data_IF_186137273913
#
_entry.id   IF_186137273913
#
_cell.length_a   1.000
_cell.length_b   1.000
_cell.length_c   1.000
_cell.angle_alpha   90.00
_cell.angle_beta   90.00
_cell.angle_gamma   90.00
#
_symmetry.space_group_name_H-M   'P 1'
#
loop_
_entity.id
_entity.type
_entity.pdbx_description
1 polymer ?
#
# COMPACT_ATOMS: atom_id res chain seq x y z
N UNK A 1 15.50 5.95 19.43
CA UNK A 1 15.30 4.26 19.13
C UNK A 1 13.73 3.83 18.58
N UNK A 2 12.61 4.55 18.91
CA UNK A 2 11.25 3.95 18.59
C UNK A 2 10.98 4.11 16.71
N UNK A 3 11.89 5.34 16.22
CA UNK A 3 11.20 5.39 15.12
C UNK A 3 12.11 4.30 14.07
N UNK A 4 12.98 3.56 14.71
CA UNK A 4 13.79 2.54 14.10
C UNK A 4 13.16 1.21 13.57
N UNK A 5 12.57 0.64 14.69
CA UNK A 5 11.35 -0.07 15.09
C UNK A 5 10.22 -0.16 13.86
N UNK A 6 10.00 1.43 13.61
CA UNK A 6 8.72 1.33 12.67
C UNK A 6 8.82 1.35 11.28
N UNK A 7 9.83 1.42 10.98
CA UNK A 7 10.81 1.59 9.54
C UNK A 7 10.89 0.52 9.28
N UNK A 8 11.90 -0.65 10.15
CA UNK A 8 11.75 -1.76 10.53
C UNK A 8 10.68 -3.10 9.47
N UNK A 9 9.72 -2.57 10.92
CA UNK A 9 8.05 -3.29 10.31
C UNK A 9 7.46 -3.03 9.20
N UNK A 10 7.32 -2.27 8.49
CA UNK A 10 6.84 -1.84 7.40
C UNK A 10 7.45 -2.42 6.22
N UNK A 11 8.90 -2.06 6.20
CA UNK A 11 9.76 -2.78 5.37
C UNK A 11 9.68 -4.46 5.25
N UNK A 12 9.76 -5.20 6.68
CA UNK A 12 9.33 -6.31 6.45
C UNK A 12 8.23 -6.93 5.98
N UNK A 13 7.00 -6.10 6.42
CA UNK A 13 5.73 -6.28 5.42
C UNK A 13 6.01 -6.55 4.51
N UNK A 14 6.89 -5.74 3.60
CA UNK A 14 7.14 -5.43 2.22
C UNK A 14 7.53 -6.23 1.60
N UNK A 15 8.51 -7.10 2.44
CA UNK A 15 9.46 -8.42 1.90
C UNK A 15 8.91 -9.62 2.14
N UNK A 16 7.75 -9.89 3.37
CA UNK A 16 7.22 -10.87 3.16
C UNK A 16 5.54 -10.84 2.20
N UNK A 17 5.34 -10.03 1.87
CA UNK A 17 4.40 -10.01 0.60
C UNK A 17 4.97 -9.89 -0.54
N UNK A 18 6.30 -9.40 -0.82
CA UNK A 18 6.84 -9.64 -1.89
C UNK A 18 7.33 -10.96 -2.56
N UNK A 19 7.73 -11.37 -1.89
CA UNK A 19 8.42 -13.21 -1.58
C UNK A 19 6.58 -14.22 -2.26
N UNK A 20 5.44 -14.11 -1.65
CA UNK A 20 4.37 -14.43 -0.85
C UNK A 20 4.22 -14.98 -2.19
N UNK A 21 4.18 -16.68 -2.12
CA UNK A 21 3.68 -17.45 -3.59
C UNK A 21 4.56 -17.15 -4.97
N UNK A 22 5.63 -16.86 -4.42
CA UNK A 22 6.97 -16.84 -5.67
C UNK A 22 8.23 -16.93 -4.99
N UNK A 23 8.90 -18.28 -5.21
CA UNK A 23 9.88 -19.02 -4.90
C UNK A 23 11.45 -18.51 -5.18
N UNK A 24 10.98 -17.65 -6.07
CA UNK A 24 12.16 -16.79 -7.21
C UNK A 24 12.09 -15.79 -6.87
N UNK A 25 11.10 -14.74 -6.22
CA UNK A 25 11.39 -13.49 -5.83
C UNK A 25 12.55 -13.21 -4.82
N UNK A 26 12.89 -11.91 -4.98
CA UNK A 26 14.30 -11.37 -3.99
C UNK A 26 13.50 -10.67 -2.75
N UNK A 27 12.28 -10.29 -2.66
CA UNK A 27 11.28 -9.56 -1.85
C UNK A 27 12.78 -8.13 -2.16
N UNK A 28 12.61 -7.97 -2.88
CA UNK A 28 13.15 -6.43 -3.06
C UNK A 28 12.08 -5.71 -4.26
N UNK A 29 11.11 -6.25 -4.87
CA UNK A 29 10.23 -5.89 -5.56
C UNK A 29 8.75 -6.64 -5.40
N UNK A 30 7.81 -5.95 -5.50
CA UNK A 30 6.57 -6.55 -5.06
C UNK A 30 5.42 -6.41 -6.32
N UNK A 31 5.17 -7.59 -6.96
CA UNK A 31 4.03 -7.61 -8.09
C UNK A 31 2.55 -7.09 -7.74
N UNK A 32 2.07 -6.92 -8.44
CA UNK A 32 0.43 -6.19 -8.53
C UNK A 32 -0.59 -7.11 -7.62
N UNK A 33 -0.28 -8.35 -8.32
CA UNK A 33 -1.49 -9.21 -7.14
C UNK A 33 -0.76 -9.47 -5.82
N UNK A 34 0.26 -9.18 -5.28
CA UNK A 34 0.38 -9.39 -4.03
C UNK A 34 0.32 -7.66 -3.54
N UNK A 35 0.26 -6.83 -3.79
CA UNK A 35 -0.04 -5.78 -3.40
C UNK A 35 -1.37 -5.59 -2.86
N UNK A 36 -2.25 -6.03 -4.23
CA UNK A 36 -3.41 -6.12 -3.69
C UNK A 36 -3.73 -7.33 -2.52
N UNK A 37 -3.00 -8.02 -2.54
CA UNK A 37 -3.30 -9.05 -1.56
C UNK A 37 -3.03 -8.27 0.18
N UNK A 38 -1.85 -7.98 0.30
CA UNK A 38 -0.86 -6.78 1.61
C UNK A 38 -2.34 -5.77 1.71
N UNK A 39 -3.16 -5.42 0.66
CA UNK A 39 -3.77 -4.26 0.79
C UNK A 39 -5.56 -5.08 1.09
N UNK A 40 -5.43 -5.78 1.08
CA UNK A 40 -6.65 -6.96 1.38
C UNK A 40 -6.44 -7.53 3.03
N UNK A 41 -5.13 -7.94 3.13
CA UNK A 41 -5.22 -8.57 4.20
C UNK A 41 -4.57 -7.69 5.27
N UNK A 42 -4.08 -6.66 5.25
CA UNK A 42 -3.97 -5.37 6.31
C UNK A 42 -5.18 -4.36 6.42
N UNK A 43 -6.51 -4.86 5.94
CA UNK A 43 -7.25 -4.16 5.81
C UNK A 43 -7.54 -2.48 5.69
N UNK A 44 -6.49 -2.44 4.74
CA UNK A 44 -6.66 -0.98 3.77
C UNK A 44 -7.36 -1.08 2.88
N UNK A 45 -8.25 -1.83 2.25
CA UNK A 45 -9.25 -1.80 1.78
C UNK A 45 -10.34 -2.15 2.33
N UNK A 46 -11.20 -1.57 2.62
CA UNK A 46 -12.10 -1.03 3.94
C UNK A 46 -13.39 -1.54 2.87
N UNK A 47 -13.70 -1.60 2.02
CA UNK A 47 -14.80 -1.82 0.87
C UNK A 47 -15.66 -0.21 1.00
N UNK A 48 -14.98 0.92 1.34
CA UNK A 48 -15.96 2.48 1.82
C UNK A 48 -14.83 3.33 1.31
N UNK A 49 -14.00 3.45 1.85
CA UNK A 49 -13.05 4.40 1.28
C UNK A 49 -12.39 4.39 0.39
N UNK A 50 -11.55 2.92 0.28
CA UNK A 50 -10.72 2.48 -0.45
C UNK A 50 -10.80 1.19 -1.02
N UNK A 51 -11.13 0.83 -2.26
CA UNK A 51 -12.01 0.29 -3.40
C UNK A 51 -10.58 -0.67 -3.84
N UNK A 52 -10.93 -2.20 -4.23
CA UNK A 52 -9.79 -2.85 -4.88
C UNK A 52 -9.25 -1.89 -6.31
N UNK A 53 -10.58 -1.41 -7.14
CA UNK A 53 -10.02 0.12 -8.42
C UNK A 53 -9.24 0.56 -7.61
N UNK A 54 -9.27 1.23 -6.71
CA UNK A 54 -8.40 2.52 -6.44
C UNK A 54 -6.84 1.51 -5.85
N UNK A 55 -6.87 0.85 -5.24
CA UNK A 55 -5.85 -0.25 -5.34
C UNK A 55 -4.77 -0.61 -6.58
N UNK A 56 -5.31 -0.98 -7.12
CA UNK A 56 -5.36 -1.46 -8.78
C UNK A 56 -4.67 0.30 -9.51
N UNK A 57 -5.64 1.10 -8.98
CA UNK A 57 -5.15 2.37 -9.86
C UNK A 57 -3.62 2.77 -9.49
N UNK A 58 -4.06 3.16 -8.17
CA UNK A 58 -2.70 3.37 -7.29
C UNK A 58 -1.38 2.41 -7.70
N UNK A 59 -1.61 1.28 -7.51
CA UNK A 59 0.00 0.52 -8.08
C UNK A 59 0.15 1.28 -9.42
N UNK A 60 -0.76 1.12 -10.67
CA UNK A 60 -0.61 1.65 -11.76
C UNK A 60 -0.29 3.01 -12.23
N UNK A 61 -0.31 3.97 -11.15
CA UNK A 61 0.33 5.01 -10.90
C UNK A 61 1.64 5.28 -10.38
N UNK A 62 2.06 4.79 -9.51
CA UNK A 62 3.15 4.63 -8.91
C UNK A 62 4.19 3.77 -9.90
N UNK A 63 3.64 2.74 -10.19
CA UNK A 63 5.07 1.84 -10.47
C UNK A 63 5.98 3.06 -11.90
N UNK A 64 6.94 2.27 -12.50
CA UNK A 64 7.51 2.63 -13.54
C UNK A 64 6.56 2.14 -15.04
N UNK A 65 6.59 2.81 -16.08
CA UNK A 65 5.56 2.65 -17.27
C UNK A 65 6.16 1.17 -17.72
N UNK A 66 5.08 0.08 -17.89
CA UNK A 66 5.42 -1.17 -18.49
C UNK A 66 5.89 -2.25 -17.15
N UNK A 67 6.29 -1.99 -16.15
CA UNK A 67 6.99 -2.52 -14.98
C UNK A 67 5.36 -3.23 -14.43
N UNK A 68 5.84 -4.71 -13.80
CA UNK A 68 4.74 -5.59 -13.85
C UNK A 68 4.53 -5.68 -11.69
N UNK A 69 5.28 -4.61 -11.04
CA UNK A 69 6.04 -4.62 -9.69
C UNK A 69 6.57 -2.71 -9.26
N UNK A 70 6.90 -2.87 -8.16
CA UNK A 70 6.89 -1.21 -7.45
C UNK A 70 8.00 -2.20 -6.26
N UNK A 71 8.93 -0.98 -6.68
CA UNK A 71 9.89 -1.23 -5.18
C UNK A 71 9.54 -0.54 -3.89
N UNK A 72 10.30 -0.93 -3.02
CA UNK A 72 10.00 -0.33 -1.66
C UNK A 72 9.56 1.00 -1.75
N UNK A 73 10.25 1.89 -2.51
CA UNK A 73 9.71 3.37 -2.16
C UNK A 73 8.58 4.10 -2.98
N UNK A 74 8.52 3.22 -4.35
CA UNK A 74 6.98 3.24 -5.07
C UNK A 74 5.69 2.98 -4.35
N UNK A 75 6.21 2.00 -3.27
CA UNK A 75 5.25 1.10 -2.50
C UNK A 75 4.50 1.96 -1.26
N UNK A 76 5.87 2.88 -0.53
CA UNK A 76 5.63 3.80 0.20
C UNK A 76 5.11 4.76 -0.57
N UNK A 77 5.13 5.23 -1.56
CA UNK A 77 4.11 6.39 -1.87
C UNK A 77 2.59 5.62 -2.44
N UNK A 78 2.67 4.38 -3.02
CA UNK A 78 1.43 4.35 -2.64
C UNK A 78 0.62 3.82 -1.59
N UNK A 79 1.41 3.88 -0.42
CA UNK A 79 0.59 4.02 0.69
C UNK A 79 0.08 4.95 1.12
N UNK A 80 0.57 6.49 1.34
CA UNK A 80 0.80 7.72 0.97
C UNK A 80 -0.28 8.41 0.05
N UNK A 81 -0.51 7.63 -1.00
CA UNK A 81 -1.58 8.19 -1.69
C UNK A 81 -2.92 7.54 -0.89
N UNK A 82 -2.78 6.25 -0.82
CA UNK A 82 -4.20 5.64 -0.62
C UNK A 82 -4.61 6.25 0.98
N UNK A 83 -3.43 6.87 1.82
CA UNK A 83 -3.86 7.41 3.27
C UNK A 83 -4.50 8.76 2.41
N UNK A 84 -4.36 9.62 1.99
CA UNK A 84 -4.70 11.04 1.48
C UNK A 84 -5.79 10.49 1.37
N UNK A 85 -6.13 9.23 0.46
CA UNK A 85 -7.60 9.20 -0.40
C UNK A 85 -8.42 8.84 0.71
N UNK A 86 -8.18 7.97 1.79
CA UNK A 86 -8.83 7.43 3.23
C UNK A 86 -9.23 8.73 4.11
N UNK A 87 -8.28 9.89 4.29
CA UNK A 87 -8.30 10.76 5.47
C UNK A 87 -8.62 12.13 4.89
N UNK A 88 -8.84 12.11 3.46
CA UNK A 88 -9.64 13.66 2.78
C UNK A 88 -10.48 14.20 3.07
N UNK A 89 -11.32 13.25 4.16
CA UNK A 89 -13.01 13.79 4.62
C UNK A 89 -12.66 14.38 6.23
N UNK A 90 -12.04 13.58 6.94
CA UNK A 90 -12.03 13.73 8.01
C UNK A 90 -11.47 14.94 9.03
N UNK A 91 -10.66 15.91 7.73
CA UNK A 91 -9.81 16.88 8.15
C UNK A 91 -10.75 18.19 7.94
N UNK A 92 -12.18 18.85 7.87
CA UNK A 92 -12.47 19.77 7.44
C UNK A 92 -13.92 19.95 7.98
N UNK A 93 -15.31 19.15 7.75
CA UNK A 93 -16.57 19.20 7.56
C UNK A 93 -17.05 18.23 8.52
N UNK A 94 -17.11 17.35 9.08
CA UNK A 94 -17.66 16.10 10.02
C UNK A 94 -17.70 16.67 11.42
N UNK A 95 -17.21 17.45 11.92
CA UNK A 95 -17.04 18.62 13.44
C UNK A 95 -18.32 19.61 13.64
N UNK A 96 -18.86 19.64 12.49
CA UNK A 96 -19.41 20.92 12.47
C UNK A 96 -21.55 20.40 12.52
N UNK A 97 -21.61 19.24 12.79
CA UNK A 97 -22.76 18.10 13.10
C UNK A 97 -22.84 17.42 14.08
N UNK A 98 -23.39 17.66 14.90
CA UNK A 98 -24.27 17.39 16.14
C UNK A 98 -23.89 18.18 17.31
#
# INVERSE_FOLDING_TARGET
>A
MLYFSLLTALEEAFRRFAIHGDTRATGKEMHGKNWSKLCKDCGVIDGKSITLTDVDIVFSKVKKKSARNITYDEFKTALAELARKKYKDKTGEERLRN
#
